data_IF_626496450157
#
_entry.id   IF_626496450157
#
_cell.length_a   1.000
_cell.length_b   1.000
_cell.length_c   1.000
_cell.angle_alpha   90.00
_cell.angle_beta   90.00
_cell.angle_gamma   90.00
#
_symmetry.space_group_name_H-M   'P 1'
#
loop_
_entity.id
_entity.type
_entity.pdbx_description
1 polymer ?
#
# COMPACT_ATOMS: atom_id res chain seq x y z
N UNK A 1 -34.31 19.16 -23.57
CA UNK A 1 -32.74 18.70 -23.55
C UNK A 1 -32.26 19.30 -22.20
N UNK A 2 -31.90 18.89 -21.59
CA UNK A 2 -30.91 19.66 -20.50
C UNK A 2 -29.45 19.35 -20.42
N UNK A 3 -28.73 20.37 -21.36
CA UNK A 3 -26.89 20.24 -21.46
C UNK A 3 -26.68 19.77 -19.97
N UNK A 4 -25.95 18.93 -19.76
CA UNK A 4 -25.28 18.98 -18.31
C UNK A 4 -23.49 19.54 -19.04
N UNK A 5 -23.70 20.73 -18.22
CA UNK A 5 -22.61 21.15 -18.35
C UNK A 5 -21.59 20.46 -17.99
N UNK A 6 -20.38 20.19 -18.76
CA UNK A 6 -19.25 19.10 -18.15
C UNK A 6 -18.40 20.03 -17.33
N UNK A 7 -18.67 19.40 -16.26
CA UNK A 7 -18.13 20.22 -14.83
C UNK A 7 -16.54 19.82 -15.15
N UNK A 8 -15.70 21.17 -15.31
CA UNK A 8 -14.53 21.18 -15.49
C UNK A 8 -13.72 20.49 -14.18
N UNK A 9 -13.48 19.20 -14.06
CA UNK A 9 -12.64 18.26 -13.43
C UNK A 9 -11.69 19.16 -12.76
N UNK A 10 -11.90 20.28 -11.75
CA UNK A 10 -10.52 20.34 -10.90
C UNK A 10 -10.19 19.59 -10.29
N UNK A 11 -8.70 19.43 -10.03
CA UNK A 11 -8.16 18.86 -9.58
C UNK A 11 -8.52 18.59 -8.36
N UNK A 12 -8.75 17.52 -7.94
CA UNK A 12 -9.02 16.68 -6.45
C UNK A 12 -7.65 16.85 -5.83
N UNK A 13 -6.80 17.23 -5.98
CA UNK A 13 -5.48 16.99 -5.24
C UNK A 13 -5.59 18.41 -4.45
N UNK A 14 -6.01 19.29 -4.62
CA UNK A 14 -6.39 20.42 -4.19
C UNK A 14 -7.18 20.28 -2.42
N UNK A 15 -8.03 19.43 -2.41
CA UNK A 15 -8.79 19.04 -1.76
C UNK A 15 -7.85 18.01 -0.80
N UNK A 16 -7.42 16.74 -1.15
CA UNK A 16 -6.39 16.19 -0.55
C UNK A 16 -5.49 17.03 0.44
N UNK A 17 -5.28 16.51 1.57
CA UNK A 17 -3.81 16.62 2.35
C UNK A 17 -3.01 16.04 1.88
N UNK A 18 -2.02 17.21 2.07
CA UNK A 18 -0.48 17.14 1.44
C UNK A 18 -0.18 16.10 2.03
N UNK A 19 0.03 15.64 3.57
CA UNK A 19 0.36 14.69 3.59
C UNK A 19 0.05 13.39 3.48
N UNK A 20 -1.06 13.52 3.20
CA UNK A 20 -1.84 12.38 2.70
C UNK A 20 -1.13 11.78 1.30
N UNK A 21 -1.38 12.75 0.42
CA UNK A 21 -0.53 13.11 -0.94
C UNK A 21 0.64 12.18 -1.03
N UNK A 22 1.57 13.30 0.00
CA UNK A 22 3.10 12.69 -0.02
C UNK A 22 3.07 11.33 0.35
N UNK A 23 2.44 10.50 1.32
CA UNK A 23 2.33 9.41 1.81
C UNK A 23 2.41 7.92 0.94
N UNK A 24 1.24 8.50 -0.11
CA UNK A 24 0.37 7.77 -1.04
C UNK A 24 1.78 8.19 -2.35
N UNK A 25 2.40 8.59 -2.96
CA UNK A 25 3.42 8.98 -3.70
C UNK A 25 4.53 8.01 -3.53
N UNK A 26 5.00 8.02 -2.52
CA UNK A 26 5.76 7.03 -1.57
C UNK A 26 5.63 5.83 -1.50
N UNK A 27 4.56 5.70 -1.39
CA UNK A 27 3.83 4.23 -1.42
C UNK A 27 3.92 3.93 -2.92
N UNK A 28 3.24 4.53 -3.71
CA UNK A 28 3.09 3.77 -5.35
C UNK A 28 4.28 3.90 -6.23
N UNK A 29 5.84 4.68 -5.75
CA UNK A 29 6.93 4.96 -6.03
C UNK A 29 7.54 3.43 -5.98
N UNK A 30 7.29 3.09 -4.78
CA UNK A 30 8.21 2.03 -4.08
C UNK A 30 7.34 0.33 -4.44
N UNK A 31 5.89 0.45 -4.55
CA UNK A 31 5.50 -0.71 -4.99
C UNK A 31 5.75 -0.70 -6.56
N UNK A 32 5.31 0.19 -7.60
CA UNK A 32 5.63 0.50 -8.95
C UNK A 32 6.90 0.13 -9.28
N UNK A 33 7.90 0.55 -8.92
CA UNK A 33 9.43 0.22 -9.20
C UNK A 33 10.32 -0.91 -8.40
N UNK A 34 9.36 -1.80 -7.72
CA UNK A 34 9.77 -2.23 -6.84
C UNK A 34 11.16 -2.45 -6.19
N UNK A 35 10.83 -0.96 -5.32
CA UNK A 35 12.06 -0.55 -5.20
C UNK A 35 12.07 -1.14 -3.65
N UNK A 36 13.43 -1.35 -2.32
CA UNK A 36 13.16 -1.67 -1.59
C UNK A 36 12.49 -0.16 -0.05
N UNK A 37 11.63 -0.80 0.82
CA UNK A 37 11.69 0.42 1.85
C UNK A 37 12.50 1.12 2.26
N UNK A 38 13.79 0.84 2.37
CA UNK A 38 14.82 1.83 3.12
C UNK A 38 15.06 2.99 1.69
N UNK A 39 14.60 3.04 0.34
CA UNK A 39 14.90 3.79 -0.55
C UNK A 39 13.87 5.41 -0.15
N UNK A 40 13.21 5.14 0.60
CA UNK A 40 12.17 6.81 1.28
C UNK A 40 13.51 7.66 1.90
N UNK A 41 14.52 6.52 2.57
CA UNK A 41 15.98 7.34 3.41
C UNK A 41 16.99 7.24 3.03
N UNK A 42 17.04 7.14 1.36
CA UNK A 42 18.46 7.50 0.40
C UNK A 42 18.00 9.09 0.55
N UNK A 43 19.38 9.44 0.29
CA UNK A 43 20.33 10.76 0.38
C UNK A 43 19.26 11.45 -1.15
N UNK A 44 19.52 10.19 -2.12
CA UNK A 44 19.30 10.36 -3.98
C UNK A 44 18.74 10.71 -3.55
N UNK A 45 17.00 9.63 -3.25
CA UNK A 45 15.98 9.87 -3.21
C UNK A 45 15.71 11.46 -2.72
N UNK A 46 15.83 11.54 -1.49
CA UNK A 46 15.77 12.99 -0.99
C UNK A 46 16.04 14.24 -1.86
N UNK A 47 17.05 14.04 -2.44
CA UNK A 47 17.85 14.88 -2.75
C UNK A 47 16.67 15.15 -4.76
N UNK A 48 16.21 14.21 -5.12
CA UNK A 48 15.87 14.57 -6.63
C UNK A 48 14.37 13.85 -6.44
N UNK A 49 13.94 13.84 -5.30
CA UNK A 49 12.42 13.91 -5.57
C UNK A 49 11.89 15.03 -4.78
N UNK A 50 10.55 15.35 -5.07
CA UNK A 50 9.96 16.51 -4.40
C UNK A 50 9.04 16.23 -3.48
N UNK A 51 9.18 15.04 -2.81
CA UNK A 51 8.27 13.87 -1.59
C UNK A 51 9.10 15.12 -0.35
N UNK A 52 8.16 15.06 0.47
CA UNK A 52 8.80 15.20 1.77
C UNK A 52 9.36 14.48 2.33
N UNK A 53 10.47 14.17 3.09
CA UNK A 53 10.55 13.38 3.55
C UNK A 53 9.98 12.48 4.56
N UNK A 54 10.12 11.07 4.32
CA UNK A 54 9.23 10.00 5.26
C UNK A 54 10.41 8.42 6.11
N UNK A 55 10.31 8.16 6.79
CA UNK A 55 10.51 7.59 7.83
C UNK A 55 10.58 6.21 6.91
N UNK A 56 10.98 5.20 7.03
CA UNK A 56 11.18 3.82 6.70
C UNK A 56 10.30 2.99 7.65
N UNK A 57 10.10 3.82 9.06
CA UNK A 57 9.27 3.19 9.82
C UNK A 57 7.47 3.56 9.26
N UNK A 58 7.11 4.74 8.91
CA UNK A 58 6.31 5.32 8.78
C UNK A 58 5.72 4.45 7.32
N UNK A 59 6.02 4.48 6.45
CA UNK A 59 6.46 3.70 5.51
C UNK A 59 5.37 2.22 5.27
N UNK A 60 5.82 2.08 5.67
CA UNK A 60 5.61 0.60 5.90
C UNK A 60 3.91 0.02 6.88
N UNK A 61 4.27 1.01 8.24
CA UNK A 61 2.50 1.08 9.18
C UNK A 61 1.54 1.67 8.02
N UNK A 62 1.92 2.78 7.24
CA UNK A 62 0.71 3.47 6.38
C UNK A 62 0.22 2.28 5.39
N UNK A 63 1.20 1.45 4.72
CA UNK A 63 1.45 0.34 3.55
C UNK A 63 0.19 -0.89 4.58
N UNK A 64 0.16 -1.44 5.31
CA UNK A 64 -0.58 -2.09 6.56
C UNK A 64 -1.90 -1.74 6.45
N UNK A 65 -2.07 -0.55 6.92
CA UNK A 65 -3.35 0.39 6.67
C UNK A 65 -3.93 0.33 5.50
N UNK A 66 -3.27 0.55 4.27
CA UNK A 66 -3.88 0.13 2.76
C UNK A 66 -4.06 -1.66 2.42
N UNK A 67 -3.43 -2.21 2.88
CA UNK A 67 -3.19 -3.66 2.59
C UNK A 67 -4.64 -4.45 3.85
N UNK A 68 -5.14 -3.58 4.99
CA UNK A 68 -6.36 -4.20 5.69
C UNK A 68 -7.68 -3.31 4.74
N UNK A 69 -7.74 -2.28 4.24
CA UNK A 69 -8.38 -1.87 3.83
C UNK A 69 -8.43 -2.58 2.51
N UNK A 70 -7.70 -2.85 1.86
CA UNK A 70 -7.52 -4.04 0.12
C UNK A 70 -8.00 -5.41 0.75
N UNK A 71 -7.58 -6.06 1.66
CA UNK A 71 -8.54 -7.41 2.44
C UNK A 71 -9.66 -6.90 2.47
N UNK A 72 -10.27 -6.21 3.22
CA UNK A 72 -11.70 -5.64 3.33
C UNK A 72 -12.62 -5.83 2.22
N UNK A 73 -11.77 -5.12 1.06
CA UNK A 73 -12.63 -4.68 -0.29
C UNK A 73 -12.70 -6.14 -1.14
N UNK A 74 -11.54 -6.71 -1.01
CA UNK A 74 -11.30 -7.98 -1.45
C UNK A 74 -12.65 -9.26 -1.18
N UNK A 75 -12.73 -9.45 0.84
CA UNK A 75 -13.49 -9.96 1.22
C UNK A 75 -14.94 -9.33 1.10
N UNK A 76 -15.06 -8.40 0.90
CA UNK A 76 -16.30 -8.20 0.49
C UNK A 76 -17.54 -8.86 -0.65
N UNK A 77 -15.64 -8.49 -1.86
CA UNK A 77 -16.27 -8.96 -3.47
C UNK A 77 -16.39 -10.59 -3.32
N UNK A 78 -15.50 -11.42 -2.28
CA UNK A 78 -15.21 -12.58 -2.47
C UNK A 78 -16.32 -13.27 -1.87
N UNK A 79 -16.62 -14.48 -2.41
CA UNK A 79 -17.77 -15.34 -2.03
C UNK A 79 -17.09 -16.51 -0.47
N UNK A 80 -18.31 -16.78 0.05
CA UNK A 80 -18.23 -17.16 1.40
C UNK A 80 -16.92 -18.28 1.51
N UNK A 81 -16.29 -19.03 0.46
CA UNK A 81 -16.03 -20.44 -0.17
C UNK A 81 -15.10 -19.89 -0.71
N UNK A 82 -14.08 -19.28 -0.66
CA UNK A 82 -12.63 -19.38 -1.55
C UNK A 82 -11.55 -19.78 -1.32
N UNK A 83 -10.79 -20.55 -1.93
CA UNK A 83 -9.52 -20.93 -1.54
C UNK A 83 -8.77 -19.87 -2.48
N UNK A 84 -7.56 -18.96 -1.29
CA UNK A 84 -6.78 -18.76 -2.01
C UNK A 84 -5.29 -19.18 -1.66
N UNK A 85 -4.42 -19.56 -2.29
CA UNK A 85 -3.03 -20.44 -2.35
C UNK A 85 -1.99 -19.53 -2.57
N UNK A 86 -1.75 -19.15 -1.90
CA UNK A 86 -0.15 -18.30 -1.51
C UNK A 86 0.80 -19.43 -1.77
N UNK A 87 1.63 -19.27 -2.86
CA UNK A 87 2.81 -19.69 -2.73
C UNK A 87 4.21 -19.15 -2.64
N UNK A 88 4.08 -19.67 -1.33
CA UNK A 88 5.08 -18.61 -0.14
C UNK A 88 6.49 -19.89 -0.08
N UNK A 89 7.59 -19.14 -0.87
CA UNK A 89 8.82 -19.60 -0.77
C UNK A 89 9.03 -19.13 0.68
N UNK A 90 9.26 -19.94 2.43
CA UNK A 90 9.62 -19.80 3.18
C UNK A 90 10.65 -19.68 3.41
N UNK A 91 11.58 -19.14 3.47
CA UNK A 91 13.38 -19.56 3.68
C UNK A 91 13.22 -19.97 5.40
N UNK A 92 12.87 -20.82 5.79
CA UNK A 92 13.25 -21.93 7.04
C UNK A 92 13.83 -20.84 8.27
N UNK A 93 13.12 -20.17 8.57
CA UNK A 93 13.63 -19.17 10.35
C UNK A 93 12.53 -20.27 11.15
N UNK A 94 13.30 -21.12 12.19
CA UNK A 94 12.26 -21.61 12.61
C UNK A 94 11.51 -21.09 14.22
N UNK A 95 10.50 -20.66 13.84
CA UNK A 95 9.58 -20.91 14.67
C UNK A 95 8.25 -21.91 13.60
N UNK A 96 7.90 -22.95 14.46
CA UNK A 96 7.12 -24.02 14.45
C UNK A 96 7.47 -24.94 15.06
N UNK A 97 7.67 -25.29 16.80
CA UNK A 97 8.14 -26.45 16.96
C UNK A 97 6.95 -26.83 18.09
N UNK A 98 5.70 -26.78 18.23
CA UNK A 98 4.76 -26.62 18.63
C UNK A 98 3.01 -26.02 17.96
N UNK A 99 2.79 -26.93 16.86
CA UNK A 99 1.12 -27.47 16.97
C UNK A 99 0.76 -28.43 17.12
N UNK A 100 0.25 -29.40 17.74
CA UNK A 100 -0.38 -30.50 17.46
C UNK A 100 -1.43 -30.96 16.45
N UNK A 101 -1.42 -32.08 16.01
CA UNK A 101 -2.09 -32.09 14.67
C UNK A 101 -3.68 -31.86 15.11
N UNK A 102 -4.91 -31.51 14.63
CA UNK A 102 -6.23 -32.30 14.89
C UNK A 102 -6.84 -33.15 13.46
N UNK A 103 -7.14 -34.11 13.86
CA UNK A 103 -7.71 -34.86 13.52
C UNK A 103 -9.29 -34.41 13.32
#
# INVERSE_FOLDING_TARGET
MLEATTAQTGSLVNYVRHSAFNLHAWMSWTITCNLPLSFCESREARRYSNLDPISQETLPDAMDGVIVAVERSIASEIPTRFGFMLDGHMRRSNILRSSPAMK
#
